data_IF_507605250820
#
_entry.id   IF_507605250820
#
_cell.length_a   1.000
_cell.length_b   1.000
_cell.length_c   1.000
_cell.angle_alpha   90.00
_cell.angle_beta   90.00
_cell.angle_gamma   90.00
#
_symmetry.space_group_name_H-M   'P 1'
#
loop_
_entity.id
_entity.type
_entity.pdbx_description
1 polymer ?
#
# COMPACT_ATOMS: atom_id res chain seq x y z
N UNK A 1 2.44 -7.96 7.10
CA UNK A 1 2.96 -7.92 5.39
C UNK A 1 2.92 -8.88 4.48
N UNK A 2 3.34 -10.46 5.19
CA UNK A 2 3.57 -11.28 4.72
C UNK A 2 2.14 -12.06 4.71
N UNK A 3 1.29 -11.88 5.74
CA UNK A 3 -0.06 -12.27 5.46
C UNK A 3 -0.83 -11.78 4.26
N UNK A 4 -0.85 -10.39 4.16
CA UNK A 4 -1.30 -9.61 3.12
C UNK A 4 -0.88 -10.28 1.84
N UNK A 5 0.47 -10.39 1.25
CA UNK A 5 1.08 -10.95 0.11
C UNK A 5 0.29 -12.22 0.16
N UNK A 6 0.36 -13.25 1.20
CA UNK A 6 -0.04 -14.59 0.98
C UNK A 6 -1.47 -14.36 0.46
N UNK A 7 -2.56 -13.37 0.75
CA UNK A 7 -3.59 -13.54 0.21
C UNK A 7 -3.35 -13.06 -1.58
N UNK A 8 -3.03 -12.68 -1.99
CA UNK A 8 -2.22 -12.34 -3.61
C UNK A 8 -2.51 -13.39 -4.03
N UNK A 9 -3.59 -13.62 -5.11
CA UNK A 9 -3.34 -14.65 -6.26
C UNK A 9 -1.80 -14.84 -7.04
N UNK A 10 -1.37 -15.78 -7.26
CA UNK A 10 -0.05 -15.95 -8.33
C UNK A 10 -0.32 -15.22 -9.49
N UNK A 11 0.74 -14.14 -9.94
CA UNK A 11 0.12 -13.66 -11.06
C UNK A 11 1.51 -14.65 -12.78
N UNK A 12 0.22 -14.56 -13.52
CA UNK A 12 0.80 -15.58 -14.86
C UNK A 12 1.81 -14.98 -15.91
N UNK A 13 2.39 -13.38 -15.64
CA UNK A 13 2.97 -12.73 -15.92
C UNK A 13 3.91 -12.33 -15.20
N UNK A 14 5.06 -11.41 -15.41
CA UNK A 14 6.31 -10.68 -14.74
C UNK A 14 5.06 -9.35 -14.21
N UNK A 15 5.51 -9.16 -13.11
CA UNK A 15 4.73 -8.36 -12.41
C UNK A 15 5.60 -7.39 -11.11
N UNK A 16 5.02 -6.06 -11.70
CA UNK A 16 6.26 -4.72 -10.73
C UNK A 16 5.62 -4.90 -9.40
N UNK A 17 5.73 -5.12 -8.24
CA UNK A 17 5.76 -4.48 -7.21
C UNK A 17 6.56 -3.66 -6.80
N UNK A 18 5.70 -2.07 -6.69
CA UNK A 18 6.40 -1.14 -6.26
C UNK A 18 6.12 -0.42 -4.95
N UNK A 19 7.12 -0.16 -4.07
CA UNK A 19 6.55 0.54 -2.98
C UNK A 19 7.71 1.35 -2.09
N UNK A 20 7.98 2.24 -1.62
CA UNK A 20 8.84 2.86 -0.83
C UNK A 20 9.77 1.91 -0.06
N UNK A 21 10.74 2.30 0.39
CA UNK A 21 11.86 1.84 1.13
C UNK A 21 11.86 1.65 2.37
N UNK A 22 10.32 1.54 2.89
CA UNK A 22 10.12 1.60 4.35
C UNK A 22 10.58 -0.18 4.68
N UNK A 23 11.35 -0.09 5.87
CA UNK A 23 11.50 -1.12 6.40
C UNK A 23 10.29 -2.68 6.37
N UNK A 24 9.33 -2.92 6.37
CA UNK A 24 8.81 -3.66 6.05
C UNK A 24 8.39 -4.49 4.54
N UNK A 25 9.05 -3.77 3.66
CA UNK A 25 9.50 -3.86 2.08
C UNK A 25 10.63 -4.22 2.03
N UNK A 26 11.57 -3.71 2.96
CA UNK A 26 13.24 -4.18 2.26
C UNK A 26 13.35 -5.53 3.30
N UNK A 27 12.69 -5.70 4.37
CA UNK A 27 13.26 -6.95 4.76
C UNK A 27 12.98 -8.59 4.26
N UNK A 28 14.26 -9.43 4.17
CA UNK A 28 14.34 -9.99 3.51
C UNK A 28 12.97 -11.40 3.19
N UNK A 29 12.36 -11.39 4.39
CA UNK A 29 11.41 -12.41 4.44
C UNK A 29 10.49 -12.15 3.46
N UNK A 30 10.03 -11.06 3.27
CA UNK A 30 9.05 -10.11 2.24
C UNK A 30 9.48 -10.64 0.42
N UNK A 31 11.04 -9.92 0.43
CA UNK A 31 11.62 -10.42 -0.86
C UNK A 31 11.72 -11.54 -1.23
N UNK A 32 11.89 -12.33 -0.57
CA UNK A 32 12.03 -13.98 -0.83
C UNK A 32 10.17 -14.40 -0.86
N UNK A 33 9.35 -13.43 -0.63
CA UNK A 33 7.66 -13.97 -0.87
C UNK A 33 7.67 -13.38 -2.17
N UNK A 34 7.43 -12.11 -2.36
CA UNK A 34 7.60 -11.71 -4.00
C UNK A 34 8.39 -12.01 -4.52
N UNK A 35 9.19 -13.02 -4.92
CA UNK A 35 10.47 -13.83 -5.63
C UNK A 35 9.35 -15.04 -6.25
N UNK A 36 9.20 -15.86 -4.86
CA UNK A 36 8.98 -16.48 -5.16
C UNK A 36 7.17 -16.72 -5.57
N UNK A 37 6.44 -15.85 -5.30
CA UNK A 37 4.89 -15.68 -6.11
C UNK A 37 5.49 -14.82 -7.60
N UNK A 38 6.49 -14.55 -8.05
CA UNK A 38 6.85 -14.44 -9.57
C UNK A 38 6.70 -12.81 -9.06
N UNK A 39 6.98 -12.11 -8.20
CA UNK A 39 7.04 -10.58 -8.13
C UNK A 39 8.54 -10.02 -8.91
N UNK A 40 8.98 -9.29 -9.41
CA UNK A 40 9.93 -8.08 -9.20
C UNK A 40 9.47 -6.99 -8.64
N UNK A 41 10.75 -6.52 -7.39
CA UNK A 41 10.37 -5.47 -6.78
C UNK A 41 10.85 -4.37 -7.47
N UNK A 42 10.58 -3.20 -6.73
CA UNK A 42 10.99 -2.01 -7.50
C UNK A 42 10.85 -0.75 -6.09
N UNK A 43 11.30 -0.03 -5.93
CA UNK A 43 11.86 1.33 -4.88
C UNK A 43 11.69 2.63 -5.27
N UNK A 44 11.29 3.27 -4.66
CA UNK A 44 11.15 4.78 -5.09
C UNK A 44 12.40 5.09 -4.64
N UNK A 45 13.23 6.16 -4.95
CA UNK A 45 14.49 6.74 -4.81
C UNK A 45 14.80 7.43 -3.51
N UNK A 46 15.90 7.57 -2.60
CA UNK A 46 16.04 7.68 -1.41
C UNK A 46 15.56 9.10 -1.64
N UNK A 47 14.76 9.94 -0.43
CA UNK A 47 14.40 11.31 -0.51
C UNK A 47 13.64 11.73 -1.75
N UNK A 48 12.90 10.98 -2.70
CA UNK A 48 12.37 11.50 -3.90
C UNK A 48 10.55 10.91 -3.35
N UNK A 49 9.78 11.64 -2.33
CA UNK A 49 8.36 11.64 -1.89
C UNK A 49 7.62 11.68 -3.36
N UNK A 50 8.13 12.12 -3.96
CA UNK A 50 7.10 12.33 -5.33
C UNK A 50 6.56 11.00 -6.54
N UNK A 51 7.68 9.90 -6.30
CA UNK A 51 7.30 9.06 -6.76
C UNK A 51 6.36 8.36 -6.06
N UNK A 52 6.29 8.39 -4.51
CA UNK A 52 4.59 7.93 -3.83
C UNK A 52 3.63 8.39 -3.90
N UNK A 53 3.30 9.18 -4.77
CA UNK A 53 2.55 10.97 -4.98
C UNK A 53 1.35 10.44 -5.49
N UNK A 54 1.22 8.97 -6.07
CA UNK A 54 -0.17 8.31 -6.23
C UNK A 54 -0.53 7.31 -5.04
N UNK A 55 -0.37 6.92 -4.25
CA UNK A 55 -0.61 5.91 -3.52
C UNK A 55 -1.24 6.98 -2.15
N UNK A 56 0.00 8.46 -2.12
CA UNK A 56 -0.62 9.18 -1.23
C UNK A 56 -1.35 9.98 -1.09
N UNK A 57 -1.85 10.02 -2.29
CA UNK A 57 -3.17 10.93 -2.60
C UNK A 57 -4.60 9.94 -2.86
N UNK A 58 -4.13 8.67 -3.04
CA UNK A 58 -5.44 7.79 -2.30
C UNK A 58 -5.44 7.53 -1.21
N UNK A 59 -4.58 7.51 -0.35
CA UNK A 59 -4.70 7.51 1.30
C UNK A 59 -5.25 9.05 1.67
N UNK A 60 -4.81 10.29 1.19
CA UNK A 60 -5.77 11.15 1.63
C UNK A 60 -6.45 11.52 1.36
N UNK A 61 -7.86 11.21 -0.13
CA UNK A 61 -8.98 10.85 0.19
C UNK A 61 -9.40 9.60 1.03
N UNK A 62 -9.21 8.43 0.88
CA UNK A 62 -9.56 7.56 1.49
C UNK A 62 -10.04 8.48 3.12
N UNK A 63 -9.23 9.10 3.89
CA UNK A 63 -9.34 9.68 5.05
C UNK A 63 -9.73 10.33 5.26
N UNK A 64 -10.17 11.31 3.62
CA UNK A 64 -11.24 12.79 3.99
C UNK A 64 -12.06 11.89 4.04
N UNK A 65 -12.77 11.15 3.12
CA UNK A 65 -13.91 10.29 3.30
C UNK A 65 -14.63 9.99 4.37
N UNK A 66 -13.22 9.03 5.19
CA UNK A 66 -14.04 8.13 6.88
C UNK A 66 -13.84 9.08 7.62
N UNK A 67 -12.88 10.71 7.38
CA UNK A 67 -13.66 11.82 8.26
C UNK A 67 -14.95 12.28 8.18
N UNK A 68 -15.16 12.80 6.65
CA UNK A 68 -16.44 13.11 6.34
C UNK A 68 -18.01 12.25 7.10
N UNK A 69 -17.49 11.06 6.71
CA UNK A 69 -18.69 9.82 6.95
C UNK A 69 -18.99 10.06 8.30
N UNK A 70 -18.13 9.85 9.18
CA UNK A 70 -17.71 9.88 10.93
C UNK A 70 -18.31 11.39 11.25
N UNK A 71 -18.18 12.60 10.66
CA UNK A 71 -18.85 13.79 11.10
C UNK A 71 -20.36 14.03 10.72
N UNK A 72 -20.89 13.39 9.41
CA UNK A 72 -22.14 12.97 9.50
C UNK A 72 -22.93 12.25 10.46
N UNK A 73 -22.52 11.11 10.99
CA UNK A 73 -22.86 9.83 11.70
C UNK A 73 -23.04 11.05 13.15
N UNK A 74 -21.98 11.94 13.43
CA UNK A 74 -21.92 13.03 14.73
C UNK A 74 -22.89 13.56 14.88
N UNK A 75 -23.73 14.02 13.67
CA UNK A 75 -24.40 15.19 13.83
C UNK A 75 -25.97 14.58 13.40
N UNK A 76 -25.69 13.17 12.80
CA UNK A 76 -27.17 12.40 13.33
C UNK A 76 -27.78 11.93 14.14
N UNK A 77 -26.29 11.26 15.62
CA UNK A 77 -26.62 11.19 16.82
C UNK A 77 -27.06 12.21 17.59
N UNK A 78 -26.84 13.85 17.39
CA UNK A 78 -26.83 14.59 18.04
C UNK A 78 -28.57 15.29 17.89
N UNK A 79 -29.04 14.99 16.63
CA UNK A 79 -30.75 15.40 16.77
C UNK A 79 -30.99 14.42 17.44
#
# INVERSE_FOLDING_TARGET
MVDTLNQLKPFQKPCIFHSNQGPQYTEKVFQNLLKQKGYLQSFSDAGFSAHNSCIESFWSNFKGEQLYLRDLENTNTKK
#
